data_IF_288612930738
#
_entry.id   IF_288612930738
#
_cell.length_a   1.000
_cell.length_b   1.000
_cell.length_c   1.000
_cell.angle_alpha   90.00
_cell.angle_beta   90.00
_cell.angle_gamma   90.00
#
_symmetry.space_group_name_H-M   'P 1'
#
loop_
_entity.id
_entity.type
_entity.pdbx_description
1 polymer ?
#
# COMPACT_ATOMS: atom_id res chain seq x y z
N UNK A 1 -11.42 -19.08 -10.93
CA UNK A 1 -12.08 -17.75 -10.52
C UNK A 1 -11.71 -16.79 -11.41
N UNK A 2 -13.01 -15.74 -11.45
CA UNK A 2 -13.35 -14.94 -12.97
C UNK A 2 -11.55 -13.90 -13.23
N UNK A 3 -11.58 -13.58 -14.19
CA UNK A 3 -10.34 -13.18 -14.47
C UNK A 3 -10.16 -11.58 -13.75
N UNK A 4 -11.78 -10.68 -14.34
CA UNK A 4 -12.17 -9.88 -13.69
C UNK A 4 -11.56 -9.17 -11.96
N UNK A 5 -11.46 -10.42 -11.54
CA UNK A 5 -11.25 -10.39 -9.54
C UNK A 5 -9.37 -9.89 -9.95
N UNK A 6 -9.09 -10.42 -10.87
CA UNK A 6 -7.51 -10.83 -10.98
C UNK A 6 -7.07 -9.40 -11.42
N UNK A 7 -7.62 -8.68 -11.84
CA UNK A 7 -7.63 -7.38 -12.84
C UNK A 7 -7.72 -6.35 -11.82
N UNK A 8 -9.14 -6.39 -11.18
CA UNK A 8 -9.28 -5.72 -9.66
C UNK A 8 -8.57 -5.40 -8.50
N UNK A 9 -7.50 -6.77 -8.40
CA UNK A 9 -6.47 -7.13 -7.43
C UNK A 9 -5.38 -6.57 -8.43
N UNK A 10 -5.21 -6.44 -9.54
CA UNK A 10 -3.74 -5.91 -10.32
C UNK A 10 -3.89 -4.43 -9.95
N UNK A 11 -4.88 -3.55 -10.61
CA UNK A 11 -5.29 -2.24 -10.45
C UNK A 11 -5.48 -1.79 -9.12
N UNK A 12 -5.67 -2.51 -7.76
CA UNK A 12 -5.72 -1.93 -6.53
C UNK A 12 -3.83 -1.83 -6.08
N UNK A 13 -3.36 -2.84 -6.07
CA UNK A 13 -2.15 -3.03 -5.83
C UNK A 13 -1.24 -1.45 -6.48
N UNK A 14 -1.69 -1.53 -8.29
CA UNK A 14 -0.54 -0.47 -8.47
C UNK A 14 -0.99 1.06 -8.16
N UNK A 15 -2.17 1.40 -8.06
CA UNK A 15 -2.87 2.52 -7.19
C UNK A 15 -1.86 2.24 -5.38
N UNK A 16 -2.30 1.40 -5.14
CA UNK A 16 -1.21 1.35 -3.24
C UNK A 16 0.34 1.71 -3.71
N UNK A 17 0.80 1.13 -4.72
CA UNK A 17 2.16 1.76 -5.20
C UNK A 17 2.53 2.84 -5.54
N UNK A 18 1.46 3.59 -6.38
CA UNK A 18 1.54 4.95 -6.77
C UNK A 18 1.10 5.93 -5.51
N UNK A 19 0.68 5.55 -4.39
CA UNK A 19 -0.04 6.54 -3.65
C UNK A 19 1.05 6.76 -2.47
N UNK A 20 2.05 5.07 -2.22
CA UNK A 20 3.11 5.54 -1.45
C UNK A 20 4.62 5.40 -2.33
N UNK A 21 4.72 5.94 -3.62
CA UNK A 21 5.53 6.60 -4.23
C UNK A 21 5.31 8.01 -4.10
N UNK A 22 4.22 8.70 -3.88
CA UNK A 22 3.70 10.28 -3.17
C UNK A 22 4.21 10.22 -1.74
N UNK A 23 3.84 9.24 -1.01
CA UNK A 23 3.93 9.74 0.18
C UNK A 23 5.75 9.37 0.64
N UNK A 24 6.51 8.43 -0.44
CA UNK A 24 7.88 9.00 -0.14
C UNK A 24 8.40 10.37 -0.92
N UNK A 25 7.83 10.88 -1.61
CA UNK A 25 8.03 12.22 -2.40
C UNK A 25 7.81 13.41 -2.18
N UNK A 26 6.98 13.41 -0.99
CA UNK A 26 6.10 14.62 0.02
C UNK A 26 7.04 14.22 0.98
N UNK A 27 7.32 13.12 1.36
CA UNK A 27 8.45 13.62 2.92
C UNK A 27 7.46 12.53 3.60
N UNK A 28 6.13 12.40 3.70
CA UNK A 28 5.02 12.55 4.98
C UNK A 28 5.19 11.78 5.23
N UNK A 29 5.59 9.97 4.83
CA UNK A 29 5.64 9.11 5.90
C UNK A 29 6.87 7.62 4.60
N UNK A 30 8.09 8.30 4.86
CA UNK A 30 9.08 7.51 3.88
C UNK A 30 9.25 6.00 3.90
N UNK A 31 8.94 5.58 4.87
CA UNK A 31 9.25 4.29 5.39
C UNK A 31 8.73 3.40 5.01
N UNK A 32 7.21 3.44 5.73
CA UNK A 32 5.79 3.06 5.64
C UNK A 32 5.89 2.51 3.35
N UNK A 33 5.97 4.00 3.33
CA UNK A 33 5.29 3.88 1.70
C UNK A 33 7.10 3.03 1.09
N UNK A 34 7.58 3.14 1.49
CA UNK A 34 8.81 2.28 1.21
C UNK A 34 8.42 0.69 0.78
N UNK A 35 7.90 0.27 2.23
CA UNK A 35 7.62 -0.59 2.44
C UNK A 35 6.24 -1.63 1.74
N UNK A 36 5.35 -0.52 0.95
CA UNK A 36 4.73 -0.80 -0.07
C UNK A 36 4.67 -1.04 -1.44
N UNK A 37 5.99 -0.51 -1.55
CA UNK A 37 6.50 -0.26 -3.00
C UNK A 37 7.13 -1.78 -3.23
N UNK A 38 8.19 -1.82 -1.91
CA UNK A 38 8.77 -3.53 -2.35
C UNK A 38 7.58 -4.19 -1.99
N UNK A 39 6.69 -4.71 -1.75
CA UNK A 39 5.84 -5.32 -1.47
C UNK A 39 4.80 -5.35 -3.15
N UNK A 40 4.75 -4.32 -3.21
CA UNK A 40 4.09 -4.65 -4.60
C UNK A 40 4.71 -5.16 -5.90
N UNK A 41 6.11 -4.90 -5.86
CA UNK A 41 6.98 -5.63 -6.65
C UNK A 41 6.92 -7.19 -6.37
N UNK A 42 7.49 -7.66 -4.93
CA UNK A 42 6.75 -9.24 -4.58
C UNK A 42 6.01 -9.55 -5.26
N UNK A 43 4.63 -8.98 -5.16
CA UNK A 43 3.31 -9.23 -5.64
C UNK A 43 3.78 -9.54 -7.23
N UNK A 44 4.10 -8.45 -7.83
CA UNK A 44 4.08 -8.23 -9.16
C UNK A 44 5.21 -9.79 -9.73
N UNK A 45 5.98 -10.20 -9.21
CA UNK A 45 6.79 -11.44 -9.71
C UNK A 45 5.97 -12.46 -9.57
N UNK A 46 5.33 -12.25 -8.48
CA UNK A 46 4.60 -13.50 -7.77
C UNK A 46 3.43 -13.90 -8.50
N UNK A 47 2.92 -13.14 -9.18
CA UNK A 47 2.02 -12.85 -10.22
C UNK A 47 2.22 -13.73 -11.38
N UNK A 48 3.64 -13.23 -11.98
CA UNK A 48 3.99 -13.64 -12.95
C UNK A 48 4.41 -15.06 -13.02
N UNK A 49 5.21 -14.98 -11.66
CA UNK A 49 5.55 -16.70 -11.82
C UNK A 49 4.19 -17.61 -11.40
N UNK A 50 3.32 -17.43 -11.36
CA UNK A 50 1.98 -17.83 -11.32
C UNK A 50 1.86 -18.52 -9.44
N UNK A 51 2.86 -17.94 -8.54
CA UNK A 51 2.16 -18.29 -6.99
C UNK A 51 1.46 -17.42 -6.70
N UNK A 52 0.08 -18.08 -7.02
CA UNK A 52 -0.77 -17.21 -6.63
C UNK A 52 -1.42 -17.10 -4.85
N UNK A 53 -0.73 -17.86 -3.97
CA UNK A 53 -0.79 -17.64 -2.92
C UNK A 53 -0.14 -16.62 -2.01
N UNK A 54 1.15 -16.48 -2.90
CA UNK A 54 2.14 -15.40 -2.43
C UNK A 54 1.78 -14.03 -2.69
N UNK A 55 0.94 -13.76 -3.83
CA UNK A 55 0.50 -12.75 -4.50
C UNK A 55 -0.59 -11.89 -3.71
N UNK A 56 -1.63 -12.97 -3.09
CA UNK A 56 -2.99 -12.71 -2.13
C UNK A 56 -1.97 -12.50 -0.77
N UNK A 57 -1.39 -13.18 -0.32
CA UNK A 57 -0.55 -12.53 1.32
C UNK A 57 0.66 -11.56 1.31
N UNK A 58 1.13 -10.94 0.16
CA UNK A 58 1.29 -9.67 -0.24
C UNK A 58 0.71 -8.74 -0.36
N UNK A 59 -0.84 -8.67 -0.73
CA UNK A 59 -1.82 -7.76 -0.91
C UNK A 59 -2.14 -7.58 0.15
N UNK A 60 -2.90 -8.44 1.20
CA UNK A 60 -3.06 -8.65 2.59
C UNK A 60 -2.26 -7.58 3.70
N UNK A 61 -0.62 -8.03 3.21
CA UNK A 61 0.15 -7.14 3.81
C UNK A 61 0.47 -5.80 3.31
N UNK A 62 0.58 -5.25 2.37
CA UNK A 62 0.42 -3.92 1.98
C UNK A 62 -1.06 -3.32 2.53
N UNK A 63 -2.30 -4.06 2.38
CA UNK A 63 -2.99 -3.57 2.34
C UNK A 63 -3.09 -3.11 4.42
N UNK A 64 -3.13 -4.13 4.98
CA UNK A 64 -2.42 -3.53 6.52
C UNK A 64 -1.38 -2.39 6.87
N UNK A 65 -0.22 -2.48 6.06
CA UNK A 65 0.79 -1.34 6.45
C UNK A 65 0.04 -0.09 5.77
N UNK A 66 -0.40 0.05 4.40
CA UNK A 66 -1.41 1.50 4.33
C UNK A 66 -2.45 1.64 4.94
N UNK A 67 -3.48 0.89 5.74
CA UNK A 67 -4.45 1.15 6.75
C UNK A 67 -3.44 1.86 8.06
N UNK A 68 -2.23 1.03 8.44
CA UNK A 68 -1.91 1.76 9.50
C UNK A 68 -1.27 2.90 9.05
N UNK A 69 -0.76 3.48 8.23
CA UNK A 69 -0.11 4.55 8.02
C UNK A 69 -1.20 5.85 7.41
N UNK A 70 -2.40 5.41 6.92
CA UNK A 70 -3.47 6.26 7.03
C UNK A 70 -3.73 6.66 8.51
N UNK A 71 -4.01 5.46 9.42
CA UNK A 71 -4.21 5.71 10.74
C UNK A 71 -3.12 6.55 11.76
N UNK A 72 -1.80 6.50 11.47
CA UNK A 72 -1.13 7.65 12.15
C UNK A 72 -1.06 8.82 11.00
N UNK A 73 -1.21 8.99 10.13
CA UNK A 73 -1.68 10.17 9.36
C UNK A 73 -2.77 10.75 10.38
N UNK A 74 -3.58 10.05 10.38
CA UNK A 74 -5.04 11.17 10.35
C UNK A 74 -4.71 11.14 12.33
N UNK A 75 -3.79 10.76 12.64
CA UNK A 75 -3.90 10.74 14.52
C UNK A 75 -2.52 12.45 14.56
N UNK A 76 -1.96 12.24 13.48
CA UNK A 76 -0.55 13.25 13.80
C UNK A 76 -1.83 14.53 12.64
N UNK A 77 -2.70 14.83 12.28
CA UNK A 77 -3.49 16.03 11.64
C UNK A 77 -4.36 16.32 12.77
N UNK A 78 -5.33 15.68 13.62
CA UNK A 78 -6.07 15.55 14.78
C UNK A 78 -4.91 16.58 15.68
N UNK A 79 -3.91 15.69 16.29
CA UNK A 79 -3.02 16.63 17.29
C UNK A 79 -2.69 17.67 17.04
N UNK A 80 -2.32 18.28 15.45
CA UNK A 80 -2.10 19.42 15.43
C UNK A 80 -2.93 20.45 15.03
N UNK A 81 -4.46 19.78 14.79
CA UNK A 81 -5.24 20.88 15.03
C UNK A 81 -6.08 20.87 16.40
N UNK A 82 -6.01 19.99 17.31
CA UNK A 82 -5.71 20.22 18.59
C UNK A 82 -5.06 21.27 19.08
N UNK A 83 -3.99 21.66 18.68
CA UNK A 83 -2.50 22.69 19.54
C UNK A 83 -3.02 23.93 18.52
N UNK A 84 -4.18 24.06 17.94
CA UNK A 84 -4.10 25.19 17.32
C UNK A 84 -5.22 26.29 18.04
N UNK A 85 -6.16 25.80 19.42
CA UNK A 85 -7.03 26.26 19.46
C UNK A 85 -6.66 26.71 21.21
#
# INVERSE_FOLDING_TARGET
MSSLNDLLFAISTLLMVIAAILKVYTKSQPIGAFVVIVLGIVRGIAVLAGFETMAYATFNVMTGILTLLIIVELRWKAERQTNKN
#
